data_IF_704036611539
#
_entry.id   IF_704036611539
#
_cell.length_a   1.000
_cell.length_b   1.000
_cell.length_c   1.000
_cell.angle_alpha   90.00
_cell.angle_beta   90.00
_cell.angle_gamma   90.00
#
_symmetry.space_group_name_H-M   'P 1'
#
loop_
_entity.id
_entity.type
_entity.pdbx_description
1 polymer ?
#
# COMPACT_ATOMS: atom_id res chain seq x y z
N UNK A 1 9.71 -14.26 -17.79
CA UNK A 1 11.77 -13.56 -17.42
C UNK A 1 11.75 -13.14 -15.54
N UNK A 2 12.93 -14.02 -15.25
CA UNK A 2 13.48 -13.84 -13.82
C UNK A 2 13.93 -11.94 -13.69
N UNK A 3 13.93 -11.50 -15.09
CA UNK A 3 14.63 -9.97 -14.71
C UNK A 3 13.61 -9.14 -13.76
N UNK A 4 12.15 -9.69 -13.38
CA UNK A 4 11.17 -8.90 -12.81
C UNK A 4 11.27 -9.24 -11.25
N UNK A 5 12.08 -10.79 -11.26
CA UNK A 5 11.78 -11.05 -10.14
C UNK A 5 12.56 -9.92 -8.37
N UNK A 6 13.11 -9.42 -8.59
CA UNK A 6 13.86 -8.59 -7.32
C UNK A 6 12.67 -7.61 -7.53
N UNK A 7 12.64 -7.33 -8.69
CA UNK A 7 11.29 -5.87 -8.31
C UNK A 7 10.02 -6.14 -7.40
N UNK A 8 9.21 -7.34 -8.00
CA UNK A 8 8.07 -7.93 -7.58
C UNK A 8 8.43 -8.17 -6.16
N UNK A 9 9.39 -8.92 -5.89
CA UNK A 9 10.07 -9.74 -4.53
C UNK A 9 10.29 -8.11 -3.87
N UNK A 10 10.98 -6.85 -3.97
CA UNK A 10 11.11 -5.62 -3.14
C UNK A 10 9.58 -5.17 -3.05
N UNK A 11 9.22 -4.97 -3.80
CA UNK A 11 7.69 -4.17 -3.53
C UNK A 11 6.68 -4.82 -2.85
N UNK A 12 6.66 -6.19 -3.25
CA UNK A 12 6.12 -6.87 -2.05
C UNK A 12 6.43 -7.29 -0.90
N UNK A 13 8.00 -7.07 -0.40
CA UNK A 13 8.50 -7.21 0.56
C UNK A 13 8.20 -5.58 1.74
N UNK A 14 8.53 -4.54 0.76
CA UNK A 14 8.01 -3.14 0.91
C UNK A 14 6.70 -3.13 1.66
N UNK A 15 5.82 -3.78 0.88
CA UNK A 15 4.31 -3.48 1.02
C UNK A 15 3.83 -4.47 2.57
N UNK A 16 4.73 -5.68 2.81
CA UNK A 16 4.58 -6.69 4.09
C UNK A 16 5.42 -5.63 4.89
N UNK A 17 6.26 -4.89 5.16
CA UNK A 17 6.72 -3.87 6.13
C UNK A 17 5.23 -2.82 6.44
N UNK A 18 5.31 -2.45 5.55
CA UNK A 18 3.88 -1.20 5.64
C UNK A 18 2.95 -1.78 6.38
N UNK A 19 2.67 -3.02 5.72
CA UNK A 19 1.14 -3.59 6.69
C UNK A 19 1.22 -4.33 7.99
N UNK A 20 2.57 -4.49 8.31
CA UNK A 20 2.72 -5.06 9.37
C UNK A 20 2.91 -4.19 10.59
N UNK A 21 3.62 -2.54 10.16
CA UNK A 21 3.88 -1.27 10.71
C UNK A 21 1.94 -1.09 10.88
N UNK A 22 1.45 -1.27 10.21
CA UNK A 22 0.21 -0.20 10.41
C UNK A 22 -0.46 -1.49 11.34
N UNK A 23 -0.68 -2.80 11.24
CA UNK A 23 -1.53 -3.79 12.18
C UNK A 23 -0.64 -3.85 13.32
N UNK A 24 0.73 -3.69 13.86
CA UNK A 24 1.39 -3.10 14.67
C UNK A 24 0.87 -2.25 15.61
N UNK A 25 0.61 -0.72 15.15
CA UNK A 25 0.16 0.63 15.30
C UNK A 25 -0.96 0.19 15.93
N UNK A 26 -1.98 -0.28 15.03
CA UNK A 26 -3.73 -0.74 15.78
C UNK A 26 -3.66 -1.64 16.61
N UNK A 27 -2.63 -2.51 16.73
CA UNK A 27 -2.31 -3.86 17.91
C UNK A 27 -2.28 -2.52 19.11
N UNK A 28 -1.07 -1.95 18.81
CA UNK A 28 -0.60 -1.30 20.03
C UNK A 28 -2.04 -0.44 20.57
N UNK A 29 -2.91 0.11 20.06
CA UNK A 29 -3.65 1.27 20.06
C UNK A 29 -5.03 0.34 20.54
N UNK A 30 -5.07 -1.10 20.52
CA UNK A 30 -6.07 -1.58 20.79
C UNK A 30 -5.93 -2.30 22.50
N UNK A 31 -6.88 -2.73 23.17
CA UNK A 31 -6.90 -3.21 24.43
C UNK A 31 -6.98 -4.58 24.47
N UNK A 32 -6.83 -5.13 23.28
CA UNK A 32 -7.18 -7.01 23.20
C UNK A 32 -7.14 -7.40 21.65
N UNK A 33 -6.67 -8.47 21.50
CA UNK A 33 -6.35 -8.72 20.03
C UNK A 33 -7.81 -8.80 19.17
N UNK A 34 -8.67 -8.84 19.81
CA UNK A 34 -10.51 -8.90 18.91
C UNK A 34 -10.33 -7.41 18.51
N UNK A 35 -10.45 -6.63 19.50
CA UNK A 35 -10.39 -5.12 19.08
C UNK A 35 -9.90 -4.95 17.95
N UNK A 36 -8.22 -5.41 18.16
CA UNK A 36 -7.37 -4.72 16.96
C UNK A 36 -7.84 -5.27 15.90
N UNK A 37 -8.48 -6.47 15.73
CA UNK A 37 -8.47 -6.98 13.99
C UNK A 37 -9.91 -5.80 14.14
N UNK A 38 -10.79 -5.66 14.81
CA UNK A 38 -12.00 -5.75 14.30
C UNK A 38 -11.27 -3.48 14.21
N UNK A 39 -10.66 -2.79 14.48
CA UNK A 39 -10.24 -1.53 13.74
C UNK A 39 -8.79 -1.77 12.81
N UNK A 40 -8.72 -3.06 12.65
CA UNK A 40 -7.81 -3.24 10.98
C UNK A 40 -8.74 -3.57 10.15
N UNK A 41 -9.35 -4.03 9.86
CA UNK A 41 -10.59 -3.98 8.87
C UNK A 41 -11.03 -2.99 8.17
N UNK A 42 -11.31 -2.23 8.40
CA UNK A 42 -11.87 -0.78 7.79
C UNK A 42 -10.67 -0.11 6.64
N UNK A 43 -9.38 -0.11 7.26
CA UNK A 43 -8.04 0.25 6.42
C UNK A 43 -8.06 -1.07 5.84
N UNK A 44 -7.88 -2.10 5.63
CA UNK A 44 -7.74 -3.46 4.58
C UNK A 44 -8.90 -3.51 3.83
N UNK A 45 -10.01 -3.07 3.97
CA UNK A 45 -11.39 -3.27 3.06
C UNK A 45 -10.72 -1.79 2.15
N UNK A 46 -10.32 -0.88 2.93
CA UNK A 46 -10.29 0.62 2.22
C UNK A 46 -9.13 0.62 0.90
N UNK A 47 -7.88 -0.63 1.53
CA UNK A 47 -6.80 -0.64 0.51
C UNK A 47 -6.62 -2.19 -0.38
N UNK A 48 -7.54 -2.70 0.01
CA UNK A 48 -8.10 -3.61 -1.23
C UNK A 48 -9.16 -3.29 -1.98
N UNK A 49 -9.97 -2.35 -1.58
CA UNK A 49 -10.74 -1.68 -2.47
C UNK A 49 -9.90 -0.85 -3.51
N UNK A 50 -9.56 -0.13 -3.21
CA UNK A 50 -8.63 0.93 -4.35
C UNK A 50 -7.04 0.58 -4.02
N UNK A 51 -7.10 -0.69 -4.81
CA UNK A 51 -5.76 -1.32 -4.52
C UNK A 51 -5.28 -0.85 -6.37
N UNK A 52 -5.96 0.00 -7.30
CA UNK A 52 -5.56 0.16 -8.42
C UNK A 52 -6.08 -0.77 -9.45
N UNK A 53 -6.56 -1.64 -9.15
CA UNK A 53 -7.15 -2.88 -9.92
C UNK A 53 -8.43 -3.03 -9.37
N UNK A 54 -9.08 -3.15 -8.76
CA UNK A 54 -10.76 -3.38 -8.17
C UNK A 54 -11.36 -2.48 -8.33
N UNK A 55 -10.85 -1.05 -7.30
CA UNK A 55 -11.03 0.19 -8.19
C UNK A 55 -9.93 1.00 -8.37
N UNK A 56 -9.77 1.80 -10.10
CA UNK A 56 -9.08 2.18 -10.42
C UNK A 56 -9.45 3.73 -10.87
N UNK A 57 -8.09 4.34 -11.34
CA UNK A 57 -8.35 5.82 -11.68
C UNK A 57 -9.60 5.84 -12.49
N UNK A 58 -9.93 5.34 -13.76
CA UNK A 58 -10.46 5.80 -14.70
C UNK A 58 -12.20 5.22 -13.89
N UNK A 59 -12.50 4.28 -12.80
CA UNK A 59 -13.51 3.53 -12.58
C UNK A 59 -13.79 4.78 -11.13
N UNK A 60 -13.13 5.03 -10.53
CA UNK A 60 -13.32 5.59 -8.96
C UNK A 60 -13.87 7.88 -9.57
N UNK A 61 -15.03 7.95 -9.12
CA UNK A 61 -15.30 9.29 -9.15
C UNK A 61 -13.92 10.02 -8.46
N UNK A 62 -13.88 11.22 -9.11
CA UNK A 62 -12.61 12.46 -9.17
C UNK A 62 -12.34 12.45 -7.67
N UNK A 63 -13.60 12.52 -6.85
CA UNK A 63 -13.43 12.81 -5.16
C UNK A 63 -12.79 11.74 -4.58
N UNK A 64 -13.20 10.54 -5.16
CA UNK A 64 -12.36 9.10 -4.39
C UNK A 64 -11.30 8.82 -5.00
N UNK A 65 -10.50 9.63 -6.12
CA UNK A 65 -9.23 8.72 -6.75
C UNK A 65 -7.92 8.75 -5.75
N UNK A 66 -8.03 9.85 -4.26
CA UNK A 66 -7.28 10.24 -3.45
C UNK A 66 -7.23 8.67 -2.92
N UNK A 67 -7.93 8.05 -2.52
CA UNK A 67 -8.24 6.75 -1.40
C UNK A 67 -6.77 5.76 -2.52
N UNK A 68 -7.24 5.75 -3.87
CA UNK A 68 -5.93 5.21 -4.51
C UNK A 68 -4.60 5.57 -4.46
N UNK A 69 -4.45 6.78 -4.37
CA UNK A 69 -3.04 7.32 -4.02
C UNK A 69 -2.27 7.12 -2.64
N UNK A 70 -3.82 6.82 -1.05
CA UNK A 70 -2.78 6.45 -0.42
C UNK A 70 -2.88 5.43 -0.30
N UNK A 71 -3.34 4.11 -0.92
CA UNK A 71 -2.95 2.98 -1.02
C UNK A 71 -1.86 2.50 -0.93
N UNK A 72 -0.99 1.81 -0.18
CA UNK A 72 0.21 0.78 -0.35
C UNK A 72 0.45 -0.11 -1.22
N UNK A 73 -0.83 -0.57 -1.45
CA UNK A 73 -1.13 -1.82 -2.42
C UNK A 73 -1.41 -1.31 -4.05
N UNK A 74 -1.91 -0.41 -3.90
CA UNK A 74 -2.14 0.58 -5.05
C UNK A 74 -0.81 1.03 -5.68
N UNK A 75 -0.02 1.55 -4.52
CA UNK A 75 1.36 1.93 -5.17
C UNK A 75 2.35 0.51 -5.51
N UNK A 76 2.60 -0.43 -4.79
CA UNK A 76 3.16 -1.86 -5.09
C UNK A 76 2.42 -2.20 -6.79
N UNK A 77 1.34 -2.38 -6.86
CA UNK A 77 0.75 -2.66 -8.05
C UNK A 77 1.15 -2.06 -9.25
N UNK A 78 1.11 -0.64 -9.12
CA UNK A 78 0.83 0.35 -10.38
C UNK A 78 2.80 0.46 -10.66
N UNK A 79 3.72 0.39 -9.10
CA UNK A 79 5.38 0.50 -9.57
C UNK A 79 5.55 -1.37 -10.36
N UNK A 80 4.99 -2.28 -10.05
CA UNK A 80 5.38 -3.71 -9.92
C UNK A 80 4.97 -3.63 -12.30
N UNK A 81 4.07 -2.72 -12.22
CA UNK A 81 3.44 -2.40 -13.75
C UNK A 81 4.40 -1.57 -14.65
N UNK A 82 4.92 -0.45 -14.12
CA UNK A 82 5.36 0.51 -14.73
C UNK A 82 7.36 -0.55 -15.17
N UNK A 83 7.74 -1.42 -13.78
CA UNK A 83 9.06 -1.89 -14.07
C UNK A 83 8.92 -3.11 -15.02
N UNK A 84 7.95 -3.60 -15.16
CA UNK A 84 7.55 -4.56 -15.98
C UNK A 84 7.67 -4.22 -17.46
N UNK A 85 6.90 -3.00 -17.82
CA UNK A 85 7.21 -2.19 -19.26
C UNK A 85 8.12 -2.03 -19.64
N UNK A 86 9.49 -1.87 -18.49
CA UNK A 86 10.91 -0.93 -18.90
C UNK A 86 11.42 -2.25 -18.75
N UNK A 87 11.01 -3.11 -18.43
CA UNK A 87 11.85 -4.67 -18.29
C UNK A 87 11.53 -5.42 -20.43
N UNK A 88 10.25 -5.70 -20.61
CA UNK A 88 9.66 -6.17 -21.34
C UNK A 88 9.95 -5.04 -22.83
N UNK A 89 9.58 -3.90 -22.35
CA UNK A 89 9.28 -2.68 -24.07
C UNK A 89 8.15 -2.77 -24.60
N UNK A 90 6.84 -3.50 -23.92
CA UNK A 90 5.92 -4.05 -24.71
C UNK A 90 5.04 -2.83 -24.72
N UNK A 91 5.04 -2.00 -24.97
CA UNK A 91 4.19 -0.76 -25.73
C UNK A 91 2.87 -0.88 -25.80
N UNK A 92 2.45 -1.45 -26.39
CA UNK A 92 0.84 -2.38 -26.38
C UNK A 92 0.33 -3.35 -25.07
N UNK A 93 1.47 -3.67 -24.63
CA UNK A 93 0.69 -3.74 -22.96
C UNK A 93 0.81 -3.27 -22.21
N UNK A 94 1.83 -2.01 -22.29
CA UNK A 94 1.56 -0.58 -21.33
C UNK A 94 -0.26 0.31 -21.62
N UNK A 95 -0.13 0.44 -23.09
CA UNK A 95 -1.05 1.00 -23.47
C UNK A 95 -2.88 0.23 -23.03
N UNK A 96 -2.50 -0.62 -23.02
CA UNK A 96 -3.77 -1.55 -22.30
C UNK A 96 -3.99 -1.43 -20.78
N UNK A 97 -3.04 -1.35 -19.94
CA UNK A 97 -2.82 -0.90 -18.77
C UNK A 97 -3.06 0.45 -18.29
N UNK A 98 -2.88 1.39 -19.19
CA UNK A 98 -3.13 2.56 -18.79
C UNK A 98 -4.83 3.03 -19.33
N UNK A 99 -4.84 2.55 -20.50
CA UNK A 99 -6.51 2.19 -20.71
C UNK A 99 -7.38 1.55 -19.48
N UNK A 100 -6.99 0.70 -19.51
CA UNK A 100 -8.24 0.09 -18.77
C UNK A 100 -7.76 0.18 -17.16
N UNK A 101 -6.75 0.67 -16.55
CA UNK A 101 -6.81 0.91 -15.19
C UNK A 101 -6.59 2.43 -14.89
N UNK A 102 -5.71 3.39 -15.43
CA UNK A 102 -5.32 4.40 -15.49
C UNK A 102 -4.38 4.69 -14.90
N UNK A 103 -3.22 3.65 -15.20
CA UNK A 103 -1.62 3.95 -14.25
C UNK A 103 -1.18 5.00 -14.68
N UNK A 104 -0.47 5.35 -13.87
CA UNK A 104 0.27 6.86 -14.59
C UNK A 104 1.95 6.81 -14.02
N UNK A 105 3.00 7.31 -15.10
CA UNK A 105 4.52 6.86 -14.34
C UNK A 105 4.77 7.54 -13.10
N UNK A 106 4.50 7.17 -11.22
CA UNK A 106 4.21 7.60 -10.51
C UNK A 106 5.89 6.97 -9.68
N UNK A 107 6.11 6.01 -10.29
CA UNK A 107 7.58 5.27 -9.51
C UNK A 107 8.32 5.93 -8.15
N UNK A 108 9.02 7.30 -8.31
CA UNK A 108 9.50 8.12 -7.21
C UNK A 108 8.87 8.26 -6.30
N UNK A 109 7.22 8.96 -6.66
CA UNK A 109 6.21 9.26 -5.80
C UNK A 109 6.00 7.61 -4.89
N UNK A 110 5.53 6.90 -5.63
CA UNK A 110 4.81 4.97 -5.08
C UNK A 110 6.28 4.61 -3.74
N UNK A 111 7.52 5.01 -4.16
CA UNK A 111 8.50 4.45 -3.63
C UNK A 111 8.76 6.03 -2.26
N UNK A 112 8.76 6.82 -2.58
CA UNK A 112 8.83 7.72 -1.66
C UNK A 112 7.83 7.89 -0.05
N UNK A 113 6.36 7.62 -0.91
CA UNK A 113 5.22 7.35 -0.12
C UNK A 113 5.67 6.14 0.96
N UNK A 114 5.71 4.85 0.11
CA UNK A 114 5.63 3.81 1.09
C UNK A 114 7.04 3.46 2.27
N UNK A 115 8.08 4.53 1.71
CA UNK A 115 9.10 4.67 3.05
C UNK A 115 8.94 5.62 4.19
N UNK A 116 8.11 6.83 3.23
CA UNK A 116 7.71 7.64 4.50
C UNK A 116 6.28 6.70 5.29
N UNK A 117 5.20 6.21 5.07
CA UNK A 117 4.14 5.45 5.57
C UNK A 117 4.74 4.22 6.42
N UNK A 118 5.67 4.04 5.74
CA UNK A 118 6.48 2.80 6.87
C UNK A 118 6.77 3.14 7.98
N UNK A 119 7.41 4.15 7.87
CA UNK A 119 8.10 5.16 8.94
C UNK A 119 7.39 5.87 9.99
N UNK A 120 6.39 6.44 9.36
CA UNK A 120 4.87 6.91 10.19
C UNK A 120 4.47 5.59 11.10
N UNK A 121 4.03 4.48 10.54
CA UNK A 121 3.37 3.80 10.88
C UNK A 121 4.24 2.43 12.09
N UNK A 122 5.74 2.98 12.14
CA UNK A 122 6.58 2.31 13.17
C UNK A 122 6.51 3.29 14.20
N UNK A 123 6.81 4.63 13.80
CA UNK A 123 7.02 5.43 14.81
C UNK A 123 5.74 6.01 15.53
N UNK A 124 4.74 5.84 14.93
CA UNK A 124 3.02 5.58 15.64
C UNK A 124 3.56 4.58 16.54
N UNK A 125 3.30 3.15 15.88
CA UNK A 125 3.59 1.73 16.77
C UNK A 125 4.28 2.40 18.16
N UNK A 126 5.39 2.57 17.72
CA UNK A 126 6.20 3.02 19.49
C UNK A 126 5.75 3.79 20.00
N UNK A 127 5.10 5.05 19.78
CA UNK A 127 4.53 6.07 20.36
C UNK A 127 2.78 5.50 21.36
N UNK A 128 2.83 4.94 20.48
CA UNK A 128 1.33 3.91 20.47
C UNK A 128 1.50 3.26 21.89
N UNK A 129 2.68 2.12 21.81
CA UNK A 129 2.92 1.69 23.12
C UNK A 129 3.62 2.55 24.39
N UNK A 130 4.48 3.68 24.05
CA UNK A 130 4.79 4.43 25.66
C UNK A 130 3.39 4.65 25.53
N UNK A 131 2.60 5.65 25.14
CA UNK A 131 1.59 5.72 25.60
C UNK A 131 -0.28 5.19 26.70
N UNK A 132 0.07 3.81 25.75
CA UNK A 132 -0.96 3.11 25.93
C UNK A 132 -0.54 1.57 26.90
N UNK A 133 0.99 1.65 27.28
CA UNK A 133 0.92 0.91 27.82
C UNK A 133 1.11 1.21 29.30
N UNK A 134 0.64 2.33 29.65
CA UNK A 134 0.20 2.58 31.21
C UNK A 134 -0.84 1.73 31.71
N UNK A 135 -0.70 0.69 31.09
CA UNK A 135 -1.93 -0.34 31.81
C UNK A 135 -1.66 -1.27 33.12
N UNK A 136 -1.54 -0.49 34.34
CA UNK A 136 -1.54 -1.20 35.33
C UNK A 136 -1.14 -3.08 35.66
N UNK A 137 -0.17 -3.27 35.82
CA UNK A 137 -0.01 -5.12 36.27
C UNK A 137 -1.26 -5.30 37.33
#
# INVERSE_FOLDING_TARGET
>A
DWRIFPCLYGWTTSLYFTMDGMYGMLGAMAKDTTTAQLLSLPFLMLFLLYNGFTVNRNTAPGFLQWAIDISPVACSIESIAWVAYEIFGDEYGWNNVIEQFGYENRYDRNLAFMLIICCVFRVLQVLSFKKFNNVKR
#
